data_IF_649171231376
#
_entry.id   IF_649171231376
#
_cell.length_a   1.000
_cell.length_b   1.000
_cell.length_c   1.000
_cell.angle_alpha   90.00
_cell.angle_beta   90.00
_cell.angle_gamma   90.00
#
_symmetry.space_group_name_H-M   'P 1'
#
loop_
_entity.id
_entity.type
_entity.pdbx_description
1 polymer ?
#
# COMPACT_ATOMS: atom_id res chain seq x y z
N UNK A 1 19.90 8.87 -9.58
CA UNK A 1 19.36 9.85 -9.72
C UNK A 1 17.79 9.50 -10.10
N UNK A 2 16.93 10.18 -9.24
CA UNK A 2 15.33 9.86 -9.26
C UNK A 2 14.91 9.03 -10.61
N UNK A 3 15.28 9.53 -11.81
CA UNK A 3 14.55 8.53 -12.71
C UNK A 3 14.76 7.37 -13.02
N UNK A 4 16.21 6.76 -12.45
CA UNK A 4 16.36 5.36 -12.60
C UNK A 4 16.14 4.42 -11.51
N UNK A 5 15.12 5.08 -10.12
CA UNK A 5 14.77 4.45 -9.69
C UNK A 5 13.31 3.99 -9.94
N UNK A 6 12.73 5.43 -10.11
CA UNK A 6 11.22 5.12 -11.36
C UNK A 6 11.85 4.71 -12.34
N UNK A 7 12.20 4.24 -12.93
CA UNK A 7 12.77 3.06 -14.38
C UNK A 7 12.63 1.56 -13.50
N UNK A 8 13.58 1.70 -12.59
CA UNK A 8 13.60 0.42 -12.25
C UNK A 8 12.26 -0.26 -11.74
N UNK A 9 11.24 0.76 -10.78
CA UNK A 9 10.07 0.47 -10.49
C UNK A 9 8.98 0.28 -11.51
N UNK A 10 8.86 1.05 -12.49
CA UNK A 10 8.20 0.61 -14.16
C UNK A 10 8.94 -0.52 -14.95
N UNK A 11 9.79 -0.95 -14.95
CA UNK A 11 10.46 -2.01 -15.14
C UNK A 11 10.35 -3.35 -14.51
N UNK A 12 10.09 -3.39 -13.16
CA UNK A 12 10.03 -4.26 -12.47
C UNK A 12 9.13 -5.56 -12.61
N UNK A 13 7.71 -4.71 -14.03
CA UNK A 13 6.65 -5.59 -14.70
C UNK A 13 7.29 -6.70 -15.69
N UNK A 14 7.33 -7.52 -15.09
CA UNK A 14 7.63 -8.77 -16.12
C UNK A 14 7.10 -10.42 -14.93
N UNK A 15 5.51 -10.98 -15.29
CA UNK A 15 5.20 -11.14 -16.64
C UNK A 15 3.56 -11.84 -16.46
N UNK A 16 2.57 -10.84 -17.25
CA UNK A 16 1.45 -11.57 -17.18
C UNK A 16 1.17 -12.71 -16.81
N UNK A 17 0.29 -12.43 -15.71
CA UNK A 17 -1.13 -13.61 -15.13
C UNK A 17 -2.12 -13.67 -16.68
N UNK A 18 -2.06 -14.56 -17.21
CA UNK A 18 -3.08 -15.17 -18.14
C UNK A 18 -4.01 -15.34 -17.32
N UNK A 19 -5.38 -15.10 -17.12
CA UNK A 19 -7.01 -16.02 -16.85
C UNK A 19 -6.97 -16.97 -18.28
N UNK A 20 -7.21 -18.01 -17.33
CA UNK A 20 -8.09 -19.15 -17.93
C UNK A 20 -9.16 -18.67 -18.27
N UNK A 21 -10.45 -19.40 -19.63
CA UNK A 21 -11.21 -18.65 -20.21
C UNK A 21 -12.14 -18.91 -19.69
N UNK A 22 -13.17 -17.76 -19.57
CA UNK A 22 -14.54 -17.41 -19.32
C UNK A 22 -15.04 -15.90 -19.87
N UNK A 23 -15.07 -16.00 -21.13
CA UNK A 23 -15.69 -14.45 -21.41
C UNK A 23 -16.68 -13.75 -21.35
N UNK A 24 -16.47 -12.37 -21.03
CA UNK A 24 -17.63 -11.73 -21.15
C UNK A 24 -17.41 -10.30 -21.97
N UNK A 25 -16.75 -10.12 -22.94
CA UNK A 25 -16.42 -8.64 -23.83
C UNK A 25 -17.25 -7.50 -23.35
N UNK A 26 -16.35 -6.56 -22.74
CA UNK A 26 -17.17 -5.19 -22.71
C UNK A 26 -16.51 -4.05 -22.42
N UNK A 27 -16.30 -3.83 -24.40
CA UNK A 27 -15.94 -2.35 -24.67
C UNK A 27 -16.25 -1.83 -23.81
N UNK A 28 -15.45 -0.74 -22.89
CA UNK A 28 -15.29 0.52 -22.28
C UNK A 28 -14.64 1.46 -22.73
N UNK A 29 -15.29 2.35 -23.69
CA UNK A 29 -14.48 3.44 -24.52
C UNK A 29 -13.57 4.04 -23.45
N UNK A 30 -12.26 4.48 -24.04
CA UNK A 30 -10.91 5.13 -23.64
C UNK A 30 -11.43 6.83 -23.59
N UNK A 31 -11.91 7.11 -22.64
CA UNK A 31 -12.13 8.61 -22.47
C UNK A 31 -10.80 9.02 -21.71
N UNK A 32 -9.85 10.14 -22.43
CA UNK A 32 -8.44 11.15 -22.43
C UNK A 32 -9.23 11.45 -21.51
N UNK A 33 -8.73 11.36 -19.93
CA UNK A 33 -8.58 11.89 -18.81
C UNK A 33 -7.62 12.76 -18.95
N UNK A 34 -7.67 14.27 -18.60
CA UNK A 34 -6.65 15.24 -19.03
C UNK A 34 -6.23 15.17 -17.87
N UNK A 35 -4.91 14.33 -17.76
CA UNK A 35 -4.19 14.31 -16.23
C UNK A 35 -3.35 15.77 -15.84
N UNK A 36 -3.99 16.50 -14.69
CA UNK A 36 -3.43 17.26 -14.45
C UNK A 36 -1.94 17.11 -14.17
N UNK A 37 -0.94 17.90 -14.77
CA UNK A 37 0.48 17.73 -14.73
C UNK A 37 0.92 18.67 -13.13
N UNK A 38 0.36 18.65 -11.47
CA UNK A 38 1.48 18.26 -11.00
C UNK A 38 1.85 17.74 -10.81
N UNK A 39 3.46 16.99 -10.71
CA UNK A 39 4.17 16.15 -10.59
C UNK A 39 3.46 15.89 -8.90
N UNK A 40 3.52 14.81 -8.61
CA UNK A 40 3.13 14.45 -7.31
C UNK A 40 4.66 14.30 -6.44
N UNK A 41 4.40 15.24 -5.44
CA UNK A 41 5.69 15.04 -4.41
C UNK A 41 5.38 13.47 -3.65
N UNK A 42 6.12 12.54 -4.08
CA UNK A 42 6.48 11.20 -3.50
C UNK A 42 7.10 10.99 -2.41
N UNK A 43 7.85 12.15 -2.03
CA UNK A 43 9.21 12.47 -0.81
C UNK A 43 8.43 13.16 0.25
N UNK A 44 7.20 13.97 -0.02
CA UNK A 44 6.49 14.50 1.21
C UNK A 44 4.92 14.59 0.86
N UNK A 45 4.22 13.93 1.39
CA UNK A 45 2.80 13.99 1.38
C UNK A 45 1.90 14.38 2.99
N UNK A 46 0.91 15.51 3.08
CA UNK A 46 0.19 15.80 3.70
C UNK A 46 -1.09 15.94 3.88
N UNK A 47 -1.81 15.58 4.55
CA UNK A 47 -3.41 16.41 5.13
C UNK A 47 -3.66 17.11 5.96
N UNK A 48 -2.32 18.05 6.40
CA UNK A 48 -2.58 19.37 6.97
C UNK A 48 -2.60 18.71 8.34
N UNK A 49 -2.73 17.30 8.87
CA UNK A 49 -3.08 17.02 10.14
C UNK A 49 -1.61 16.10 9.96
N UNK A 50 -1.18 15.47 9.24
CA UNK A 50 0.07 14.44 9.88
C UNK A 50 0.58 15.21 7.87
N UNK A 51 2.08 15.01 8.43
CA UNK A 51 3.26 14.77 7.52
C UNK A 51 3.65 13.01 7.12
N UNK A 52 3.85 12.72 5.78
CA UNK A 52 4.72 11.65 5.38
C UNK A 52 5.74 12.16 5.18
N UNK A 53 7.29 11.57 5.40
CA UNK A 53 8.41 11.87 4.70
C UNK A 53 8.72 10.59 4.78
N UNK A 54 9.38 10.31 3.18
CA UNK A 54 9.99 9.35 3.02
C UNK A 54 11.37 9.33 3.16
N UNK A 55 11.84 8.31 3.95
CA UNK A 55 13.16 7.91 4.42
C UNK A 55 13.91 6.76 3.67
N UNK A 56 13.57 5.83 3.05
CA UNK A 56 13.39 5.03 2.43
C UNK A 56 12.96 4.79 0.74
N UNK A 57 13.38 4.15 -0.38
CA UNK A 57 13.24 3.87 -1.49
C UNK A 57 13.88 2.49 -1.46
N UNK A 58 13.05 1.64 -1.08
CA UNK A 58 14.24 -0.38 -1.22
C UNK A 58 13.36 -0.59 -2.82
N UNK A 59 14.57 -1.41 -3.37
CA UNK A 59 14.11 -1.81 -4.78
C UNK A 59 13.96 -3.12 -4.46
N UNK A 60 12.88 -3.79 -5.66
CA UNK A 60 12.72 -4.76 -5.45
C UNK A 60 14.03 -5.87 -4.93
N UNK A 61 13.70 -7.20 -4.68
CA UNK A 61 14.65 -8.26 -3.93
C UNK A 61 13.79 -9.23 -4.09
N UNK A 62 14.31 -9.89 -5.64
CA UNK A 62 13.38 -10.90 -6.01
C UNK A 62 13.79 -12.15 -5.39
N UNK A 63 15.19 -12.06 -5.16
CA UNK A 63 15.77 -13.67 -4.42
C UNK A 63 14.63 -13.48 -2.89
N UNK A 64 14.27 -12.80 -2.22
CA UNK A 64 13.47 -12.81 -0.97
C UNK A 64 11.72 -12.24 -1.14
N UNK A 65 11.78 -12.53 -2.62
CA UNK A 65 9.97 -12.10 -2.77
C UNK A 65 9.77 -10.74 -2.48
N UNK A 66 10.69 -9.51 -2.00
CA UNK A 66 10.12 -8.73 -1.95
C UNK A 66 9.98 -7.54 -3.31
N UNK A 67 8.66 -6.94 -3.48
CA UNK A 67 8.37 -5.95 -4.29
C UNK A 67 9.45 -4.61 -4.08
N UNK A 68 9.26 -3.33 -4.82
CA UNK A 68 9.92 -2.03 -4.76
C UNK A 68 9.30 -1.49 -3.55
N UNK A 69 9.37 -0.65 -2.76
CA UNK A 69 8.71 -0.24 -1.13
C UNK A 69 9.12 1.15 -1.34
N UNK A 70 7.95 2.32 -0.45
CA UNK A 70 8.41 3.00 0.11
C UNK A 70 8.56 3.67 1.49
N UNK A 71 9.27 3.60 2.11
CA UNK A 71 9.39 4.19 3.23
C UNK A 71 8.98 5.04 4.03
N UNK A 72 8.06 5.58 4.89
CA UNK A 72 7.60 7.18 5.34
C UNK A 72 7.94 6.95 7.10
N UNK A 73 8.85 8.05 7.48
CA UNK A 73 8.33 8.84 8.85
C UNK A 73 6.44 9.49 8.73
N UNK A 74 5.97 9.01 9.85
CA UNK A 74 4.45 9.86 10.22
C UNK A 74 5.27 10.72 10.91
N UNK A 75 5.07 11.89 10.98
CA UNK A 75 5.17 13.25 11.78
C UNK A 75 3.39 14.09 11.89
N UNK A 76 3.62 14.66 13.03
CA UNK A 76 2.31 16.03 12.74
C UNK A 76 3.04 17.01 12.33
N UNK A 77 1.93 17.45 11.38
CA UNK A 77 2.19 18.50 10.84
C UNK A 77 2.72 19.76 11.28
N UNK A 78 4.17 19.64 10.30
CA UNK A 78 4.60 21.30 10.70
C UNK A 78 5.91 20.29 12.15
N UNK A 79 5.42 19.32 12.40
CA UNK A 79 6.46 18.95 13.80
C UNK A 79 7.53 18.12 12.79
N UNK A 80 8.80 17.82 13.46
CA UNK A 80 10.08 17.32 13.28
C UNK A 80 9.89 15.93 13.47
N UNK A 81 9.19 15.42 15.09
CA UNK A 81 8.66 14.41 15.88
C UNK A 81 8.30 13.26 15.13
N UNK A 82 8.99 12.24 14.95
CA UNK A 82 8.41 10.82 14.69
C UNK A 82 7.55 10.63 15.29
N UNK A 83 6.20 10.14 14.83
CA UNK A 83 5.13 9.37 15.68
C UNK A 83 5.09 8.10 15.42
N UNK A 84 5.35 7.75 14.02
CA UNK A 84 5.16 6.60 13.89
C UNK A 84 5.75 6.20 12.21
N UNK A 85 5.77 5.15 11.39
CA UNK A 85 6.28 4.77 9.98
C UNK A 85 4.89 3.95 9.49
N UNK A 86 5.35 4.56 8.14
CA UNK A 86 4.04 3.86 7.22
C UNK A 86 4.65 3.02 5.77
N UNK A 87 4.69 2.08 5.61
CA UNK A 87 4.93 1.63 3.87
C UNK A 87 4.62 1.38 3.07
N UNK A 88 4.48 1.91 1.93
CA UNK A 88 4.05 1.21 0.49
C UNK A 88 4.90 0.39 0.11
N UNK A 89 4.32 -0.57 -0.65
CA UNK A 89 5.20 -1.91 -1.38
C UNK A 89 4.28 -1.82 -2.86
N UNK A 90 4.50 -1.64 -3.72
CA UNK A 90 4.38 -1.33 -5.15
C UNK A 90 4.52 -2.58 -6.34
N UNK A 91 3.28 -2.63 -7.16
CA UNK A 91 3.07 -3.76 -7.71
C UNK A 91 2.40 -5.26 -7.39
N UNK A 92 2.39 -6.20 -7.93
CA UNK A 92 1.28 -7.00 -7.59
C UNK A 92 2.30 -8.42 -7.62
N UNK A 93 2.46 -9.06 -6.30
CA UNK A 93 3.38 -10.41 -5.83
C UNK A 93 2.71 -10.96 -5.08
N UNK A 94 2.50 -12.22 -4.94
CA UNK A 94 1.71 -13.43 -4.44
C UNK A 94 1.63 -13.12 -2.74
N UNK A 95 3.04 -12.74 -2.86
CA UNK A 95 3.46 -12.95 -1.14
C UNK A 95 2.78 -11.44 -0.51
N UNK A 96 1.88 -10.78 -1.33
CA UNK A 96 0.97 -8.94 -1.06
C UNK A 96 0.05 -10.09 -0.77
N UNK A 97 -0.67 -11.36 -1.07
CA UNK A 97 -2.01 -11.59 -0.35
C UNK A 97 -1.75 -11.70 0.47
N UNK A 98 -0.60 -11.97 1.61
CA UNK A 98 -0.55 -12.19 3.22
C UNK A 98 0.55 -10.72 3.77
N UNK A 99 1.12 -10.53 2.88
CA UNK A 99 1.73 -9.28 3.52
C UNK A 99 1.06 -7.81 3.53
N UNK A 100 0.30 -7.75 2.48
CA UNK A 100 -0.36 -6.26 2.44
C UNK A 100 0.40 -5.74 1.31
N UNK A 101 -0.07 -4.78 0.99
CA UNK A 101 0.38 -3.12 0.07
C UNK A 101 1.29 -2.39 1.60
N UNK A 102 0.55 -2.26 2.47
CA UNK A 102 0.83 -1.41 3.31
C UNK A 102 0.89 -1.75 4.93
N UNK A 103 2.32 -1.54 4.99
CA UNK A 103 2.64 -1.85 6.92
C UNK A 103 2.83 -0.36 7.13
N UNK A 104 2.36 -0.22 8.39
CA UNK A 104 2.43 0.27 9.58
C UNK A 104 2.43 0.49 11.07
N UNK A 105 3.34 1.09 11.46
CA UNK A 105 3.50 1.11 13.03
C UNK A 105 2.77 2.59 13.39
N UNK A 106 2.20 3.04 14.51
CA UNK A 106 2.11 4.71 15.37
C UNK A 106 2.37 4.11 17.12
N UNK A 107 3.07 5.42 17.05
CA UNK A 107 3.63 4.79 18.56
C UNK A 107 2.48 5.05 19.86
N UNK A 108 3.00 4.75 20.69
CA UNK A 108 1.76 4.24 21.57
C UNK A 108 0.64 5.52 22.30
N UNK A 109 1.30 6.80 22.50
CA UNK A 109 0.93 7.76 23.17
C UNK A 109 0.57 8.42 21.74
N UNK A 110 0.38 7.97 20.70
CA UNK A 110 -0.40 8.64 19.36
C UNK A 110 -1.57 7.97 18.87
N UNK A 111 -1.76 6.91 19.75
CA UNK A 111 -3.13 5.52 18.80
C UNK A 111 -4.25 6.51 19.40
N UNK A 112 -5.10 5.47 18.39
CA UNK A 112 -6.50 6.18 18.97
C UNK A 112 -6.97 7.72 18.01
N UNK A 113 -6.19 8.11 17.35
CA UNK A 113 -6.27 9.45 16.75
C UNK A 113 -6.51 9.26 15.12
N UNK A 114 -6.56 8.20 15.03
CA UNK A 114 -6.70 7.32 13.48
C UNK A 114 -5.58 7.98 12.60
N UNK A 115 -4.10 8.64 13.02
CA UNK A 115 -3.00 8.43 11.83
C UNK A 115 -2.98 7.28 11.16
N UNK A 116 -2.70 6.38 11.52
CA UNK A 116 -2.91 5.46 10.40
C UNK A 116 -3.62 5.44 9.63
N UNK A 117 -4.93 5.40 9.72
CA UNK A 117 -5.96 5.71 8.74
C UNK A 117 -5.27 6.92 7.35
N UNK A 118 -5.21 7.91 8.17
CA UNK A 118 -4.87 9.24 7.16
C UNK A 118 -3.71 9.04 6.66
N UNK A 119 -2.65 8.44 6.85
CA UNK A 119 -0.99 7.82 6.55
C UNK A 119 -1.69 7.09 5.38
N UNK A 120 -2.90 6.05 5.24
CA UNK A 120 -2.71 4.98 3.97
C UNK A 120 -3.47 6.20 3.56
N UNK A 121 -4.67 7.14 3.42
CA UNK A 121 -5.10 7.43 2.60
C UNK A 121 -4.04 8.80 1.56
N UNK A 122 -3.11 9.26 2.01
CA UNK A 122 -2.30 9.20 1.65
C UNK A 122 -1.00 9.05 0.82
N UNK A 123 -1.39 7.50 0.77
CA UNK A 123 -0.66 7.13 0.12
C UNK A 123 -1.21 6.28 -1.54
N UNK A 124 -2.41 6.62 -1.65
CA UNK A 124 -3.27 6.53 -2.47
C UNK A 124 -3.32 7.07 -3.90
N UNK A 125 -2.68 8.40 -3.58
CA UNK A 125 -2.11 9.04 -5.31
C UNK A 125 -0.88 8.26 -5.13
N UNK A 126 -0.10 7.89 -4.31
CA UNK A 126 1.33 7.39 -4.65
C UNK A 126 0.82 6.32 -5.36
N UNK A 127 0.30 5.27 -4.99
CA UNK A 127 -0.14 4.04 -5.84
C UNK A 127 -0.69 4.17 -6.67
N UNK A 128 -1.48 5.12 -7.60
CA UNK A 128 -1.95 5.62 -8.71
C UNK A 128 -1.19 6.18 -9.55
N UNK A 129 -0.27 6.61 -9.06
CA UNK A 129 1.12 7.24 -10.01
C UNK A 129 1.75 6.10 -10.36
N UNK A 130 2.02 5.03 -9.31
CA UNK A 130 2.80 4.04 -9.58
C UNK A 130 1.46 2.71 -10.84
N UNK A 131 0.33 3.02 -10.99
CA UNK A 131 -0.56 2.53 -11.99
C UNK A 131 -1.43 1.85 -11.27
N UNK A 132 -1.19 1.71 -10.03
CA UNK A 132 -1.99 0.56 -8.99
C UNK A 132 -3.27 0.82 -9.25
N UNK A 133 -4.29 0.15 -9.21
CA UNK A 133 -5.83 0.29 -9.18
C UNK A 133 -6.60 -0.35 -7.62
N UNK A 134 -5.76 -1.01 -7.06
CA UNK A 134 -6.21 -1.56 -5.44
C UNK A 134 -5.11 -1.38 -4.63
N UNK A 135 -5.29 -1.72 -3.44
CA UNK A 135 -4.59 -1.56 -2.50
C UNK A 135 -5.08 -2.86 -1.68
N UNK A 136 -4.15 -3.83 -1.35
CA UNK A 136 -4.76 -5.01 -0.27
C UNK A 136 -4.19 -4.97 0.80
N UNK A 137 -4.85 -4.62 1.74
CA UNK A 137 -4.74 -3.84 3.32
C UNK A 137 -4.66 -5.41 4.28
N UNK A 138 -3.91 -6.05 4.81
CA UNK A 138 -3.94 -7.27 5.73
C UNK A 138 -3.62 -6.61 7.17
N UNK A 139 -4.23 -7.64 8.18
CA UNK A 139 -4.10 -7.45 9.72
C UNK A 139 -4.35 -8.32 10.40
N UNK A 140 -3.15 -8.58 11.69
CA UNK A 140 -4.24 -9.94 12.32
C UNK A 140 -5.22 -9.62 12.86
N UNK A 141 -5.58 -10.87 12.83
CA UNK A 141 -7.45 -10.88 13.37
C UNK A 141 -7.37 -10.36 14.71
N UNK A 142 -6.21 -10.54 15.79
CA UNK A 142 -6.64 -10.08 17.18
C UNK A 142 -5.95 -8.32 17.46
N UNK A 143 -5.84 -8.20 16.52
CA UNK A 143 -5.67 -6.66 16.35
C UNK A 143 -6.20 -5.53 15.55
N UNK A 144 -7.33 -5.54 16.47
CA UNK A 144 -8.97 -4.81 16.80
C UNK A 144 -8.47 -3.03 16.36
N UNK A 145 -7.26 -2.72 16.65
CA UNK A 145 -7.12 -1.46 16.13
C UNK A 145 -6.83 -1.55 14.82
N UNK A 146 -5.87 -2.29 14.47
CA UNK A 146 -5.36 -2.57 12.61
C UNK A 146 -6.79 -2.57 11.72
N UNK A 147 -7.37 -3.88 12.03
CA UNK A 147 -8.73 -3.86 11.57
C UNK A 147 -10.08 -3.01 11.65
N UNK A 148 -10.19 -1.94 12.54
CA UNK A 148 -11.07 -0.90 12.33
C UNK A 148 -10.45 0.05 11.51
N UNK A 149 -8.88 0.15 11.23
CA UNK A 149 -8.45 1.09 10.39
C UNK A 149 -9.04 0.37 8.77
N UNK A 150 -8.55 -0.65 8.49
CA UNK A 150 -8.52 -1.40 7.04
C UNK A 150 -10.47 -1.45 6.69
N UNK A 151 -10.74 -1.42 7.96
CA UNK A 151 -12.69 -1.82 7.95
C UNK A 151 -13.29 0.10 7.10
N UNK A 152 -12.16 0.67 7.83
CA UNK A 152 -12.24 2.42 7.70
C UNK A 152 -11.79 2.64 6.20
N UNK A 153 -10.68 2.09 5.89
CA UNK A 153 -10.08 2.62 4.44
C UNK A 153 -10.91 1.70 3.52
N UNK A 154 -11.01 0.25 3.28
CA UNK A 154 -11.70 -0.72 2.60
C UNK A 154 -12.53 -1.29 2.31
N UNK A 155 -13.33 -0.94 1.13
CA UNK A 155 -14.62 -0.76 0.59
C UNK A 155 -15.18 -2.14 0.66
N UNK A 156 -14.32 -3.22 0.53
CA UNK A 156 -14.71 -5.05 0.82
C UNK A 156 -13.52 -5.73 1.58
N UNK A 157 -14.10 -6.45 2.65
CA UNK A 157 -13.49 -7.31 3.77
C UNK A 157 -13.46 -8.68 2.38
N UNK A 158 -12.66 -9.12 2.21
CA UNK A 158 -12.07 -10.09 1.47
C UNK A 158 -12.32 -11.75 1.97
N UNK A 159 -12.03 -11.55 3.48
CA UNK A 159 -12.08 -12.60 4.19
C UNK A 159 -10.39 -12.65 5.16
N UNK A 160 -10.46 -13.80 5.96
CA UNK A 160 -9.41 -14.61 6.69
C UNK A 160 -9.13 -15.16 5.87
N UNK A 161 -7.65 -15.49 5.80
CA UNK A 161 -6.70 -16.31 4.52
C UNK A 161 -5.32 -17.24 5.67
N UNK A 162 -5.02 -18.20 5.55
CA UNK A 162 -4.25 -18.80 6.39
C UNK A 162 -2.52 -18.33 5.52
N UNK A 163 -1.83 -17.73 6.41
CA UNK A 163 -0.22 -17.49 6.35
C UNK A 163 0.21 -19.13 5.90
N UNK A 164 0.92 -18.77 4.47
CA UNK A 164 1.57 -20.12 4.29
C UNK A 164 3.07 -20.86 4.89
N UNK A 165 2.87 -21.95 5.52
CA UNK A 165 4.18 -22.28 6.43
C UNK A 165 5.38 -21.61 5.91
N UNK A 166 5.58 -21.22 5.12
CA UNK A 166 6.88 -21.02 4.45
C UNK A 166 7.46 -19.36 4.99
N UNK A 167 6.27 -18.94 4.88
CA UNK A 167 6.28 -17.28 4.86
C UNK A 167 7.11 -16.73 6.26
N UNK A 168 7.75 -15.67 5.88
CA UNK A 168 8.14 -15.10 7.24
C UNK A 168 7.22 -14.73 8.31
N UNK A 169 6.19 -14.23 7.75
CA UNK A 169 5.09 -14.09 8.89
C UNK A 169 4.23 -15.23 9.94
N UNK A 170 4.74 -16.70 9.51
CA UNK A 170 4.58 -17.98 9.71
C UNK A 170 5.58 -17.77 11.03
N UNK A 171 6.78 -17.70 10.31
CA UNK A 171 7.87 -17.83 11.18
C UNK A 171 7.52 -16.90 12.62
N UNK A 172 7.46 -15.84 12.53
CA UNK A 172 6.88 -14.80 13.47
C UNK A 172 5.89 -15.49 14.47
N UNK A 173 5.19 -16.12 14.11
CA UNK A 173 4.00 -16.35 14.68
C UNK A 173 2.65 -16.23 14.07
N UNK A 174 2.44 -15.38 13.25
CA UNK A 174 1.32 -15.56 12.41
C UNK A 174 0.69 -16.64 11.83
N UNK A 175 -0.84 -16.82 12.00
CA UNK A 175 -1.60 -18.05 11.14
C UNK A 175 -2.83 -17.57 10.12
N UNK A 176 -3.28 -16.50 10.48
CA UNK A 176 -4.06 -16.18 9.59
C UNK A 176 -3.82 -14.30 9.57
N UNK A 177 -4.16 -13.92 8.51
CA UNK A 177 -4.61 -12.46 8.02
C UNK A 177 -6.13 -12.01 7.70
N UNK A 178 -6.42 -10.91 8.46
CA UNK A 178 -7.81 -10.49 7.77
C UNK A 178 -7.59 -9.72 6.21
N UNK A 179 -7.92 -9.99 5.20
CA UNK A 179 -7.81 -9.22 4.14
C UNK A 179 -8.79 -8.58 3.64
N UNK A 180 -8.43 -7.39 2.81
CA UNK A 180 -9.52 -6.06 2.69
C UNK A 180 -8.87 -5.66 1.43
N UNK A 181 -9.73 -5.32 0.38
CA UNK A 181 -9.42 -4.59 -0.89
C UNK A 181 -9.91 -3.31 -1.06
N UNK A 182 -8.67 -2.37 -0.84
CA UNK A 182 -9.29 -0.83 -0.90
C UNK A 182 -9.02 -0.37 -2.64
N UNK A 183 -10.01 -0.60 -3.42
CA UNK A 183 -9.92 -0.04 -4.13
C UNK A 183 -9.67 1.42 -4.79
N UNK A 184 -8.41 2.33 -5.37
CA UNK A 184 -8.58 3.30 -5.79
C UNK A 184 -8.95 3.74 -6.52
N UNK A 185 -9.93 4.90 -6.54
CA UNK A 185 -10.89 6.05 -7.57
C UNK A 185 -10.08 7.34 -7.82
N UNK A 186 -9.88 8.19 -8.81
CA UNK A 186 -9.02 8.98 -9.08
C UNK A 186 -10.18 10.25 -8.90
N UNK A 187 -11.35 10.01 -8.46
CA UNK A 187 -12.16 11.40 -8.33
C UNK A 187 -12.43 10.91 -6.54
N UNK A 188 -11.84 12.13 -6.05
CA UNK A 188 -12.09 12.63 -4.69
C UNK A 188 -11.26 14.29 -4.56
#
# INVERSE_FOLDING_TARGET
>A
CELAVRQAFISASPTLWEPGPAGIDIAVGAREVAMSTETLNEDHLTDRVIDLYVQMKDPADPARGHVPQYQYKITLHGSEEEIGTIRLRIGEHPALLTAGHVGYFVAEGYRGRHFAERACRLLGPVALDHGMTRIILTCDPENAASRRTCERLGEHFAGIFEVPTDHEMYQKGARAVWRYDWVLNTES
#
